data_IF_138003503557
#
_entry.id   IF_138003503557
#
_cell.length_a   1.000
_cell.length_b   1.000
_cell.length_c   1.000
_cell.angle_alpha   90.00
_cell.angle_beta   90.00
_cell.angle_gamma   90.00
#
_symmetry.space_group_name_H-M   'P 1'
#
loop_
_entity.id
_entity.type
_entity.pdbx_description
1 polymer ?
#
# COMPACT_ATOMS: atom_id res chain seq x y z
N UNK A 1 -16.13 -28.98 13.67
CA UNK A 1 -17.40 -29.37 13.40
C UNK A 1 -17.38 -30.55 11.87
N UNK A 2 -16.94 -30.32 11.37
CA UNK A 2 -16.50 -31.04 10.24
C UNK A 2 -14.90 -32.07 9.62
N UNK A 3 -14.28 -31.90 11.27
CA UNK A 3 -13.11 -32.63 11.54
C UNK A 3 -13.35 -33.78 11.44
N UNK A 4 -12.19 -34.56 10.36
CA UNK A 4 -12.18 -36.07 10.04
C UNK A 4 -11.44 -36.52 11.92
N UNK A 5 -12.56 -37.35 12.02
CA UNK A 5 -12.32 -37.63 13.69
C UNK A 5 -12.72 -39.37 13.76
N UNK A 6 -12.30 -39.66 15.01
CA UNK A 6 -12.36 -41.55 14.68
C UNK A 6 -13.67 -41.55 15.54
N UNK A 7 -14.38 -42.86 16.08
CA UNK A 7 -15.59 -42.99 16.70
C UNK A 7 -15.45 -42.64 17.95
N UNK A 8 -14.02 -42.16 18.65
CA UNK A 8 -13.86 -41.39 19.53
C UNK A 8 -13.60 -39.97 20.11
N UNK A 9 -13.67 -39.31 18.77
CA UNK A 9 -14.00 -37.78 18.40
C UNK A 9 -12.49 -37.59 18.48
N UNK A 10 -11.27 -38.37 18.44
CA UNK A 10 -9.97 -37.83 18.41
C UNK A 10 -9.83 -37.62 16.98
N UNK A 11 -9.28 -35.92 16.87
CA UNK A 11 -8.93 -35.74 15.34
C UNK A 11 -7.82 -37.21 14.47
N UNK A 12 -8.38 -37.69 13.49
CA UNK A 12 -6.96 -38.08 12.42
C UNK A 12 -6.38 -37.27 11.17
N UNK A 13 -5.23 -36.79 12.01
CA UNK A 13 -4.47 -36.15 11.23
C UNK A 13 -3.85 -36.28 9.53
N UNK A 14 -3.47 -38.02 10.12
CA UNK A 14 -3.25 -38.41 8.42
C UNK A 14 -4.81 -38.33 7.61
N UNK A 15 -5.37 -38.79 8.14
CA UNK A 15 -6.55 -38.75 7.01
C UNK A 15 -7.21 -37.75 6.66
N UNK A 16 -6.82 -36.16 7.81
CA UNK A 16 -7.39 -35.02 7.08
C UNK A 16 -5.83 -34.21 6.08
N UNK A 17 -5.23 -34.97 6.19
CA UNK A 17 -3.54 -34.39 5.17
C UNK A 17 -3.47 -35.17 4.06
N UNK A 18 -4.24 -36.25 3.84
CA UNK A 18 -4.71 -36.98 2.57
C UNK A 18 -5.48 -36.36 1.84
N UNK A 19 -6.77 -36.06 2.50
CA UNK A 19 -7.88 -35.22 1.90
C UNK A 19 -7.37 -34.11 1.32
N UNK A 20 -6.88 -33.55 2.17
CA UNK A 20 -5.99 -31.81 1.96
C UNK A 20 -5.10 -31.99 0.46
N UNK A 21 -4.35 -33.16 0.37
CA UNK A 21 -3.32 -33.36 -0.60
C UNK A 21 -4.43 -33.55 -1.93
N UNK A 22 -5.21 -34.18 -1.70
CA UNK A 22 -6.05 -34.89 -3.06
C UNK A 22 -6.81 -33.64 -3.42
N UNK A 23 -7.32 -32.79 -2.66
CA UNK A 23 -8.20 -31.36 -2.56
C UNK A 23 -6.95 -30.45 -3.51
N UNK A 24 -6.00 -30.21 -2.80
CA UNK A 24 -4.31 -29.65 -3.73
C UNK A 24 -3.90 -29.77 -4.88
N UNK A 25 -4.05 -31.49 -5.04
CA UNK A 25 -3.40 -31.45 -6.66
C UNK A 25 -4.53 -31.29 -6.97
N UNK A 26 -6.01 -31.91 -6.79
CA UNK A 26 -7.15 -31.28 -7.80
C UNK A 26 -7.14 -30.27 -8.33
N UNK A 27 -6.88 -29.12 -7.71
CA UNK A 27 -7.24 -27.71 -7.98
C UNK A 27 -5.77 -26.93 -7.89
N UNK A 28 -4.58 -27.58 -8.59
CA UNK A 28 -3.45 -27.07 -8.30
C UNK A 28 -3.43 -25.97 -6.86
N UNK A 29 -3.53 -26.37 -6.16
CA UNK A 29 -3.44 -25.54 -4.70
C UNK A 29 -2.39 -26.15 -3.46
N UNK A 30 -1.21 -26.62 -4.30
CA UNK A 30 -0.17 -27.62 -3.84
C UNK A 30 -0.62 -26.40 -2.56
N UNK A 31 -0.15 -27.26 -1.20
CA UNK A 31 -0.03 -26.63 -0.01
C UNK A 31 0.51 -28.01 0.85
N UNK A 32 1.65 -27.56 2.00
CA UNK A 32 1.90 -28.94 2.88
C UNK A 32 0.99 -28.83 4.43
N UNK A 33 0.30 -29.85 4.03
CA UNK A 33 -0.85 -29.56 5.15
C UNK A 33 -0.29 -30.14 6.48
N UNK A 34 1.01 -30.17 7.11
CA UNK A 34 1.48 -30.32 8.26
C UNK A 34 2.47 -28.72 8.28
N UNK A 35 2.63 -28.58 7.58
CA UNK A 35 3.58 -26.83 7.47
C UNK A 35 2.45 -25.97 8.39
N UNK A 36 3.28 -25.05 9.31
CA UNK A 36 2.56 -24.14 10.69
C UNK A 36 2.42 -23.08 9.56
N UNK A 37 1.04 -22.43 9.74
CA UNK A 37 0.45 -21.30 9.26
C UNK A 37 1.98 -20.58 9.53
N UNK A 38 1.98 -19.82 10.21
CA UNK A 38 2.85 -18.72 10.47
C UNK A 38 4.51 -18.88 9.98
N UNK A 39 4.67 -20.24 9.24
CA UNK A 39 5.86 -20.13 8.84
C UNK A 39 5.91 -20.03 7.05
N UNK A 40 4.64 -20.01 6.21
CA UNK A 40 4.12 -19.75 5.05
C UNK A 40 4.33 -18.56 4.79
N UNK A 41 4.62 -18.45 3.01
CA UNK A 41 4.25 -17.02 2.41
C UNK A 41 3.15 -16.55 2.65
N UNK A 42 2.99 -15.47 2.70
CA UNK A 42 1.15 -14.96 2.26
C UNK A 42 0.93 -15.13 1.03
N UNK A 43 1.11 -15.33 0.00
CA UNK A 43 0.54 -16.26 -1.10
C UNK A 43 0.02 -17.59 -0.77
N UNK A 44 1.34 -18.38 -0.11
CA UNK A 44 1.15 -19.79 0.44
C UNK A 44 -0.37 -19.73 1.60
N UNK A 45 -0.62 -18.47 2.66
CA UNK A 45 -1.42 -18.52 3.32
C UNK A 45 -2.72 -17.87 2.64
N UNK A 46 -2.81 -17.81 1.46
CA UNK A 46 -3.88 -17.34 0.91
C UNK A 46 -4.60 -18.55 0.52
N UNK A 47 -3.70 -19.77 -0.25
CA UNK A 47 -4.24 -20.86 -1.12
C UNK A 47 -4.47 -21.93 0.30
N UNK A 48 -4.26 -21.40 1.30
CA UNK A 48 -4.72 -22.60 2.51
C UNK A 48 -5.99 -22.07 3.12
N UNK A 49 -6.21 -20.69 2.77
CA UNK A 49 -7.74 -20.53 3.19
C UNK A 49 -9.10 -20.65 1.98
N UNK A 50 -8.26 -20.90 0.36
CA UNK A 50 -9.43 -20.97 -0.24
C UNK A 50 -9.46 -22.79 0.17
N UNK A 51 -8.00 -23.59 0.08
CA UNK A 51 -8.45 -24.85 0.84
C UNK A 51 -9.26 -25.08 1.66
N UNK A 52 -9.27 -24.44 2.80
CA UNK A 52 -10.05 -24.62 3.90
C UNK A 52 -11.67 -24.39 3.41
N UNK A 53 -11.89 -23.24 2.14
CA UNK A 53 -13.31 -23.32 1.89
C UNK A 53 -13.47 -24.41 1.36
N UNK A 54 -13.00 -24.99 0.15
CA UNK A 54 -13.20 -26.00 -0.09
C UNK A 54 -13.00 -27.31 -0.32
N UNK A 55 -12.53 -27.59 1.23
CA UNK A 55 -12.39 -28.93 2.19
C UNK A 55 -13.96 -28.97 2.71
N UNK A 56 -14.51 -27.80 2.97
CA UNK A 56 -15.87 -28.06 3.72
C UNK A 56 -16.91 -27.44 2.54
N UNK A 57 -16.90 -28.14 1.45
CA UNK A 57 -17.37 -28.55 0.17
C UNK A 57 -18.20 -27.32 -0.36
N UNK A 58 -17.34 -25.47 -0.18
CA UNK A 58 -17.81 -24.44 -0.54
C UNK A 58 -17.86 -24.87 -2.28
N UNK A 59 -19.20 -23.94 -2.59
CA UNK A 59 -19.76 -24.10 -3.86
C UNK A 59 -19.52 -22.83 -4.45
N UNK A 60 -19.68 -21.95 -3.64
CA UNK A 60 -19.70 -20.43 -3.70
C UNK A 60 -18.27 -19.65 -3.22
N UNK A 61 -17.53 -19.37 -3.82
CA UNK A 61 -16.46 -18.66 -2.92
C UNK A 61 -16.59 -16.89 -2.97
N UNK A 62 -16.57 -16.72 -1.89
CA UNK A 62 -16.73 -15.12 -2.34
C UNK A 62 -15.04 -14.64 -1.36
N UNK A 63 -14.09 -14.04 -2.52
CA UNK A 63 -12.46 -13.39 -2.75
C UNK A 63 -12.42 -12.44 -2.27
N UNK A 64 -12.58 -11.46 -1.39
CA UNK A 64 -11.84 -10.37 -0.85
C UNK A 64 -11.12 -9.35 -0.80
N UNK A 65 -10.61 -9.12 -2.14
CA UNK A 65 -9.05 -8.20 -2.39
C UNK A 65 -7.95 -9.51 -1.95
N UNK A 66 -8.48 -10.34 -3.17
CA UNK A 66 -7.50 -11.85 -2.68
C UNK A 66 -5.57 -11.41 -3.18
N UNK A 67 -5.64 -10.53 -3.90
CA UNK A 67 -3.97 -10.29 -4.50
C UNK A 67 -3.44 -9.18 -3.92
N UNK A 68 -3.78 -8.57 -2.43
CA UNK A 68 -3.50 -7.03 -1.90
C UNK A 68 -1.85 -7.66 -1.49
N UNK A 69 -1.54 -8.42 -1.18
CA UNK A 69 -0.48 -9.27 -0.66
C UNK A 69 0.18 -9.80 -1.55
N UNK A 70 -0.07 -9.86 -2.39
CA UNK A 70 0.72 -11.00 -3.82
C UNK A 70 1.49 -10.32 -4.35
N UNK A 71 2.77 -10.67 -5.26
CA UNK A 71 3.53 -10.66 -6.32
C UNK A 71 3.00 -10.62 -7.88
N UNK A 72 3.16 -10.28 -8.44
CA UNK A 72 2.60 -10.51 -10.05
C UNK A 72 1.99 -12.14 -10.33
N UNK A 73 3.38 -12.82 -10.02
CA UNK A 73 3.75 -14.21 -10.09
C UNK A 73 2.71 -14.90 -9.39
N UNK A 74 2.68 -14.81 -8.31
CA UNK A 74 1.36 -15.25 -7.11
C UNK A 74 0.19 -14.97 -8.11
N UNK A 75 0.00 -13.71 -7.72
CA UNK A 75 -1.55 -13.42 -8.44
C UNK A 75 -1.88 -14.64 -9.77
N UNK A 76 -1.20 -14.20 -10.73
CA UNK A 76 -1.28 -15.22 -12.11
C UNK A 76 -1.30 -16.60 -12.03
N UNK A 77 -0.87 -17.22 -11.08
CA UNK A 77 -1.01 -18.15 -10.25
C UNK A 77 -2.40 -18.30 -9.51
N UNK A 78 -2.73 -17.01 -8.37
CA UNK A 78 -4.12 -17.19 -8.22
C UNK A 78 -5.27 -17.42 -9.52
N UNK A 79 -5.53 -16.18 -10.71
CA UNK A 79 -5.99 -16.53 -11.49
C UNK A 79 -6.58 -18.10 -12.36
N UNK A 80 -5.39 -18.93 -12.38
CA UNK A 80 -4.84 -20.06 -12.61
C UNK A 80 -5.58 -20.68 -11.53
N UNK A 81 -6.01 -21.08 -10.73
CA UNK A 81 -6.47 -21.15 -9.36
C UNK A 81 -8.04 -20.96 -9.89
N UNK A 82 -8.50 -19.90 -9.67
CA UNK A 82 -9.94 -19.35 -10.18
C UNK A 82 -10.53 -20.29 -10.79
N UNK A 83 -10.09 -19.90 -12.58
CA UNK A 83 -10.29 -20.46 -13.48
C UNK A 83 -10.50 -21.85 -13.52
N UNK A 84 -9.58 -22.47 -12.57
CA UNK A 84 -9.70 -24.08 -12.48
C UNK A 84 -11.35 -24.71 -11.85
N UNK A 85 -11.24 -23.88 -10.70
CA UNK A 85 -12.46 -24.41 -9.56
C UNK A 85 -13.90 -23.79 -10.29
N UNK A 86 -13.54 -22.84 -11.31
CA UNK A 86 -14.88 -22.01 -12.47
C UNK A 86 -14.72 -23.36 -13.21
N UNK A 87 -14.20 -23.90 -13.86
CA UNK A 87 -14.23 -25.20 -14.55
C UNK A 87 -15.33 -26.29 -14.06
N UNK A 88 -14.76 -26.77 -12.73
CA UNK A 88 -15.31 -27.64 -11.92
C UNK A 88 -17.28 -27.13 -11.56
N UNK A 89 -17.58 -26.06 -11.53
CA UNK A 89 -18.22 -25.86 -11.44
C UNK A 89 -18.96 -25.01 -9.82
N UNK A 90 -17.64 -24.48 -9.75
CA UNK A 90 -17.44 -23.80 -8.59
C UNK A 90 -17.94 -22.11 -9.10
N UNK A 91 -19.24 -21.70 -8.62
CA UNK A 91 -18.90 -20.11 -8.39
C UNK A 91 -18.27 -19.13 -7.94
N UNK A 92 -17.45 -18.20 -8.21
CA UNK A 92 -16.68 -17.30 -7.39
C UNK A 92 -16.36 -16.11 -7.60
N UNK A 93 -17.19 -14.81 -6.81
CA UNK A 93 -17.26 -13.76 -7.13
C UNK A 93 -15.58 -13.25 -6.47
N UNK A 94 -15.50 -12.63 -7.06
CA UNK A 94 -14.30 -11.63 -6.95
C UNK A 94 -14.19 -10.32 -7.11
N UNK A 95 -13.90 -9.91 -5.65
CA UNK A 95 -13.96 -8.51 -5.37
C UNK A 95 -12.32 -8.22 -5.65
N UNK A 96 -12.13 -6.87 -6.27
CA UNK A 96 -11.48 -6.03 -6.46
C UNK A 96 -11.89 -4.78 -6.96
N UNK A 97 -10.91 -3.36 -6.75
CA UNK A 97 -10.80 -2.85 -7.25
C UNK A 97 -9.25 -2.22 -7.97
N UNK A 98 -8.68 -3.51 -8.38
CA UNK A 98 -7.41 -3.38 -9.21
C UNK A 98 -8.21 -3.63 -10.88
N UNK A 99 -8.27 -3.15 -12.14
CA UNK A 99 -8.85 -3.07 -13.15
C UNK A 99 -8.19 -4.56 -13.96
N UNK A 100 -7.17 -4.75 -13.63
CA UNK A 100 -5.48 -5.64 -14.73
C UNK A 100 -6.60 -6.86 -14.34
N UNK A 101 -6.86 -6.87 -12.67
CA UNK A 101 -7.34 -8.53 -12.33
C UNK A 101 -9.04 -8.43 -13.02
N UNK A 102 -9.67 -7.44 -12.64
CA UNK A 102 -10.97 -7.54 -12.89
C UNK A 102 -11.54 -8.37 -14.69
N UNK A 103 -10.25 -7.66 -15.92
CA UNK A 103 -10.24 -7.60 -16.99
C UNK A 103 -9.20 -9.25 -17.22
N UNK A 104 -8.71 -10.15 -16.21
CA UNK A 104 -7.95 -10.87 -16.50
C UNK A 104 -8.71 -12.23 -16.05
N UNK A 105 -9.60 -12.18 -15.03
CA UNK A 105 -10.16 -12.98 -14.21
C UNK A 105 -11.67 -13.16 -14.32
N UNK A 106 -12.68 -12.32 -14.87
CA UNK A 106 -14.14 -11.85 -14.64
C UNK A 106 -14.46 -12.99 -15.74
N UNK A 107 -15.37 -13.41 -15.90
CA UNK A 107 -16.81 -14.00 -16.66
C UNK A 107 -17.34 -12.99 -17.11
N UNK A 108 -17.60 -11.91 -15.67
CA UNK A 108 -19.14 -10.99 -15.72
C UNK A 108 -18.83 -10.31 -14.58
N UNK A 109 -18.36 -8.77 -15.03
CA UNK A 109 -18.15 -7.30 -14.22
C UNK A 109 -19.88 -6.95 -13.70
N UNK A 110 -19.58 -6.59 -12.30
CA UNK A 110 -20.78 -5.62 -11.91
C UNK A 110 -19.92 -4.41 -11.22
N UNK A 111 -20.66 -3.35 -11.71
CA UNK A 111 -20.00 -2.16 -10.88
C UNK A 111 -20.87 -1.64 -10.13
N UNK A 112 -20.35 -1.37 -8.76
CA UNK A 112 -20.92 -0.56 -7.72
C UNK A 112 -20.60 0.71 -7.36
N UNK A 113 -21.70 1.32 -6.97
CA UNK A 113 -21.38 2.99 -6.78
C UNK A 113 -22.22 3.35 -5.80
N UNK A 114 -21.50 4.07 -4.08
CA UNK A 114 -22.59 4.29 -3.33
C UNK A 114 -23.75 3.40 -2.92
N UNK A 115 -23.06 1.70 -3.30
CA UNK A 115 -23.89 1.11 -2.46
C UNK A 115 -25.09 0.51 -3.32
N UNK A 116 -25.07 1.37 -4.92
CA UNK A 116 -26.12 0.43 -6.35
C UNK A 116 -25.17 -0.11 -6.81
N UNK A 117 -25.77 -1.12 -7.25
CA UNK A 117 -25.13 -1.50 -8.76
C UNK A 117 -25.75 -0.28 -10.13
N UNK A 118 -24.42 0.10 -10.38
CA UNK A 118 -24.32 1.11 -11.29
C UNK A 118 -24.13 0.45 -13.24
N UNK A 119 -23.40 -0.52 -13.31
CA UNK A 119 -23.15 -1.02 -14.35
C UNK A 119 -22.99 -2.43 -14.08
N UNK A 120 -23.33 -3.16 -15.50
CA UNK A 120 -22.91 -4.49 -15.47
C UNK A 120 -22.37 -4.64 -17.32
N UNK A 121 -21.32 -5.48 -17.39
CA UNK A 121 -20.42 -5.64 -18.68
C UNK A 121 -19.77 -7.24 -18.20
N UNK A 122 -19.13 -7.23 -19.25
CA UNK A 122 -17.83 -8.36 -19.79
C UNK A 122 -16.43 -7.40 -20.24
N UNK A 123 -15.36 -8.24 -19.78
CA UNK A 123 -14.28 -7.87 -20.35
C UNK A 123 -14.25 -7.59 -21.55
N UNK A 124 -14.58 -8.62 -22.51
CA UNK A 124 -14.72 -8.29 -23.87
C UNK A 124 -15.69 -7.07 -24.56
N UNK A 125 -16.30 -6.50 -24.03
CA UNK A 125 -17.22 -5.54 -24.29
C UNK A 125 -16.82 -3.86 -23.20
N UNK A 126 -15.28 -4.28 -22.79
CA UNK A 126 -15.23 -2.48 -21.99
C UNK A 126 -13.84 -2.55 -22.15
N UNK A 127 -13.03 -1.79 -21.80
CA UNK A 127 -12.29 -1.04 -21.56
C UNK A 127 -11.39 -0.73 -20.28
N UNK A 128 -9.86 -0.60 -19.48
CA UNK A 128 -10.29 -0.85 -18.13
C UNK A 128 -10.52 1.12 -17.51
N UNK A 129 -10.32 1.99 -18.95
CA UNK A 129 -11.01 3.24 -18.48
C UNK A 129 -12.36 3.40 -18.49
N UNK A 130 -12.75 3.04 -19.24
CA UNK A 130 -14.39 2.80 -18.94
C UNK A 130 -14.91 2.25 -18.04
N UNK A 131 -14.24 1.34 -17.13
CA UNK A 131 -14.86 0.52 -16.35
C UNK A 131 -14.78 1.36 -14.61
N UNK A 132 -13.22 2.35 -14.71
CA UNK A 132 -12.63 3.21 -14.12
C UNK A 132 -14.27 4.28 -13.98
N UNK A 133 -14.34 4.66 -15.44
CA UNK A 133 -14.99 5.95 -15.12
C UNK A 133 -16.67 5.59 -14.64
N UNK A 134 -17.03 3.64 -14.90
CA UNK A 134 -18.27 3.50 -14.22
C UNK A 134 -18.44 3.59 -12.61
N UNK A 135 -17.25 3.29 -12.26
CA UNK A 135 -16.69 3.18 -10.45
C UNK A 135 -16.94 4.23 -10.16
N UNK A 136 -15.95 5.56 -10.52
CA UNK A 136 -16.06 7.00 -10.37
C UNK A 136 -17.16 7.93 -10.75
N UNK A 137 -17.62 7.49 -11.97
CA UNK A 137 -18.74 8.70 -12.46
C UNK A 137 -18.40 9.92 -13.38
N UNK A 138 -17.04 9.89 -13.64
CA UNK A 138 -16.56 10.83 -14.51
C UNK A 138 -15.21 10.32 -15.24
N UNK A 139 -14.93 10.63 -16.35
CA UNK A 139 -13.50 9.88 -16.77
C UNK A 139 -12.17 10.58 -15.90
N UNK A 140 -11.40 9.17 -15.54
CA UNK A 140 -10.14 8.91 -14.59
C UNK A 140 -9.25 8.44 -15.56
N UNK A 141 -8.00 9.12 -15.38
CA UNK A 141 -6.29 8.77 -15.77
C UNK A 141 -6.24 7.73 -15.49
N UNK A 142 -5.92 6.61 -15.78
CA UNK A 142 -5.42 6.00 -15.48
C UNK A 142 -4.04 5.30 -14.83
N UNK A 143 -3.05 5.91 -15.80
CA UNK A 143 -2.11 6.89 -15.68
C UNK A 143 -1.86 8.42 -15.40
N UNK A 144 -0.89 8.67 -14.33
CA UNK A 144 -0.96 9.88 -14.50
C UNK A 144 0.01 10.56 -16.36
N UNK A 145 -0.32 11.39 -16.37
CA UNK A 145 1.08 12.25 -16.99
C UNK A 145 1.87 12.64 -16.50
N UNK A 146 2.94 12.25 -16.67
CA UNK A 146 4.48 13.03 -15.99
C UNK A 146 5.17 13.84 -17.03
N UNK A 147 5.68 14.66 -16.80
CA UNK A 147 6.98 15.06 -17.45
C UNK A 147 8.45 14.37 -16.83
N UNK A 148 9.26 14.70 -17.82
CA UNK A 148 10.89 14.18 -17.60
C UNK A 148 10.92 14.91 -15.80
N UNK A 149 11.52 14.13 -15.52
CA UNK A 149 12.02 14.50 -14.00
C UNK A 149 13.43 15.37 -14.28
N UNK A 150 13.44 16.27 -13.42
CA UNK A 150 14.58 17.09 -13.37
C UNK A 150 15.64 16.94 -12.00
N UNK A 151 15.81 15.72 -11.49
CA UNK A 151 17.00 15.71 -10.46
C UNK A 151 17.90 16.96 -9.97
N UNK A 152 17.76 17.56 -8.67
CA UNK A 152 18.51 18.00 -8.05
C UNK A 152 19.23 17.78 -7.33
N UNK A 153 19.66 17.94 -6.06
CA UNK A 153 20.63 17.96 -4.63
C UNK A 153 20.44 16.47 -4.11
N UNK A 154 20.64 15.64 -3.67
CA UNK A 154 20.56 14.32 -2.82
C UNK A 154 19.79 14.88 -1.61
N UNK A 155 18.70 15.19 -0.95
CA UNK A 155 18.03 15.53 0.34
C UNK A 155 17.82 14.79 1.20
N UNK A 156 17.63 13.20 0.64
CA UNK A 156 17.33 12.49 1.52
C UNK A 156 18.88 10.97 1.41
N UNK A 157 19.71 10.68 2.51
CA UNK A 157 20.74 9.37 1.92
C UNK A 157 20.32 8.41 3.44
N UNK A 158 20.57 7.39 2.69
CA UNK A 158 20.39 6.17 3.81
C UNK A 158 21.76 5.82 3.59
N UNK A 159 22.77 5.42 4.22
CA UNK A 159 24.11 4.98 4.32
C UNK A 159 24.04 3.70 4.75
N UNK A 160 23.94 1.83 4.60
CA UNK A 160 24.44 1.15 4.95
C UNK A 160 23.70 0.69 6.18
N UNK A 161 22.56 0.90 6.30
CA UNK A 161 21.29 1.36 6.86
C UNK A 161 21.09 -0.10 7.39
N UNK A 162 21.10 -0.54 8.67
CA UNK A 162 20.86 -2.12 9.40
C UNK A 162 19.89 -1.78 10.47
N UNK A 163 18.54 -2.61 10.31
CA UNK A 163 17.85 -2.57 11.30
C UNK A 163 16.87 -3.69 11.76
N UNK A 164 16.46 -4.21 12.62
CA UNK A 164 15.79 -5.38 13.26
C UNK A 164 14.28 -5.30 13.56
N UNK A 165 13.58 -6.42 12.69
CA UNK A 165 11.73 -6.39 13.33
C UNK A 165 12.25 -6.49 14.37
N UNK A 166 10.21 -6.88 14.24
CA UNK A 166 10.40 -6.85 16.27
C UNK A 166 10.70 -7.93 16.55
N UNK A 167 10.88 -9.01 15.71
CA UNK A 167 11.78 -10.57 16.71
C UNK A 167 13.13 -10.58 16.31
N UNK A 168 13.67 -9.39 16.76
CA UNK A 168 15.05 -9.14 16.68
C UNK A 168 15.86 -9.69 15.57
N UNK A 169 15.17 -9.94 14.21
CA UNK A 169 15.54 -10.63 12.68
C UNK A 169 16.27 -9.36 12.43
N UNK A 170 17.43 -9.61 11.72
CA UNK A 170 17.66 -8.60 10.02
C UNK A 170 16.86 -7.93 9.50
N UNK A 171 15.98 -7.09 9.12
CA UNK A 171 14.82 -6.77 8.53
C UNK A 171 15.18 -5.94 7.38
N UNK A 172 16.46 -5.03 7.63
CA UNK A 172 17.17 -3.97 6.30
C UNK A 172 18.62 -4.56 6.59
N UNK A 173 18.99 -5.06 6.15
CA UNK A 173 20.76 -5.40 5.63
C UNK A 173 21.91 -4.54 5.08
N UNK A 174 22.46 -3.64 5.25
CA UNK A 174 23.11 -2.38 4.66
C UNK A 174 22.81 -1.79 3.67
N UNK A 175 21.34 -1.02 3.60
CA UNK A 175 20.90 -0.65 2.57
C UNK A 175 21.18 0.70 2.49
N UNK A 176 21.28 0.89 1.17
CA UNK A 176 22.04 2.57 0.50
C UNK A 176 21.39 2.81 -0.43
N UNK A 177 20.81 4.18 0.25
CA UNK A 177 20.06 4.79 -1.19
C UNK A 177 19.65 6.53 -0.88
N UNK A 178 19.60 6.92 -1.83
CA UNK A 178 19.67 8.20 -2.03
C UNK A 178 18.13 8.53 -2.82
N UNK A 179 17.45 10.08 -2.24
CA UNK A 179 16.26 10.70 -3.12
C UNK A 179 16.49 12.59 -2.79
N UNK A 180 16.77 12.65 -4.06
CA UNK A 180 17.04 13.92 -4.52
C UNK A 180 15.73 14.82 -4.37
N UNK A 181 15.93 16.32 -4.92
CA UNK A 181 14.61 17.03 -5.10
C UNK A 181 13.94 17.16 -6.53
N UNK A 182 13.07 17.12 -6.45
CA UNK A 182 12.14 17.19 -7.88
C UNK A 182 12.63 15.57 -8.42
N UNK A 183 12.28 14.58 -7.52
CA UNK A 183 12.38 13.20 -8.33
C UNK A 183 11.99 12.43 -6.79
N UNK A 184 10.69 11.49 -7.71
CA UNK A 184 9.86 10.37 -7.04
C UNK A 184 11.11 8.75 -7.43
N UNK A 185 11.50 8.27 -5.99
CA UNK A 185 12.12 6.98 -5.86
C UNK A 185 11.63 6.38 -5.28
N UNK A 186 10.73 4.86 -6.14
CA UNK A 186 9.86 4.04 -6.01
C UNK A 186 10.70 2.95 -4.70
N UNK A 187 10.35 2.48 -4.29
CA UNK A 187 11.14 0.83 -3.49
C UNK A 187 9.83 0.18 -3.85
N UNK A 188 9.80 -0.82 -4.71
CA UNK A 188 9.48 -1.89 -4.64
C UNK A 188 9.95 -3.17 -4.18
N UNK A 189 9.02 -3.71 -3.73
CA UNK A 189 9.28 -5.29 -2.91
C UNK A 189 7.67 -5.95 -2.37
N UNK A 190 7.90 -6.85 -1.77
CA UNK A 190 7.11 -7.46 -1.00
C UNK A 190 6.60 -7.46 0.02
N UNK A 191 5.69 -7.43 1.12
CA UNK A 191 5.66 -7.70 2.27
C UNK A 191 6.77 -8.75 2.99
N UNK A 192 7.46 -7.90 3.72
CA UNK A 192 8.24 -8.41 4.62
C UNK A 192 9.59 -8.41 3.85
N UNK A 193 9.78 -8.06 2.91
CA UNK A 193 11.08 -7.65 2.32
C UNK A 193 11.81 -6.58 3.22
N UNK A 194 11.16 -5.97 4.24
CA UNK A 194 12.14 -4.92 4.98
C UNK A 194 11.71 -3.25 4.86
N UNK A 195 10.50 -3.13 3.90
CA UNK A 195 10.07 -2.22 3.36
C UNK A 195 9.31 -1.02 4.93
N UNK A 196 8.75 -2.01 5.38
CA UNK A 196 8.58 -0.69 6.72
C UNK A 196 9.04 -0.62 7.60
N UNK A 197 10.54 -1.11 8.23
CA UNK A 197 11.25 -1.25 8.87
C UNK A 197 12.41 -0.01 8.10
N UNK A 198 12.64 -0.09 7.17
CA UNK A 198 13.35 0.83 6.50
C UNK A 198 12.36 2.36 6.51
N UNK A 199 11.20 2.62 6.20
CA UNK A 199 10.42 3.41 6.65
C UNK A 199 10.65 3.95 8.02
N UNK A 200 9.99 2.73 9.03
CA UNK A 200 10.38 3.47 10.11
C UNK A 200 11.51 3.80 11.26
N UNK A 201 13.00 3.33 10.58
CA UNK A 201 14.09 3.82 11.07
C UNK A 201 14.24 5.04 10.23
N UNK A 202 13.85 5.50 8.70
CA UNK A 202 14.39 6.78 8.39
C UNK A 202 12.99 7.75 9.19
N UNK A 203 11.63 7.15 9.46
CA UNK A 203 11.01 8.32 10.63
C UNK A 203 11.31 8.34 11.80
N UNK A 204 12.48 7.62 12.32
CA UNK A 204 12.99 7.52 13.90
C UNK A 204 11.70 7.10 15.14
N UNK A 205 10.91 6.08 14.50
CA UNK A 205 10.12 5.37 14.95
C UNK A 205 10.79 3.71 15.63
N UNK A 206 11.68 3.30 14.55
CA UNK A 206 12.69 2.27 14.95
C UNK A 206 14.11 2.39 15.27
N UNK A 207 14.98 2.27 15.96
CA UNK A 207 15.96 2.49 16.26
C UNK A 207 17.08 1.70 15.12
N UNK A 208 18.32 1.83 14.58
CA UNK A 208 19.17 1.64 13.66
C UNK A 208 20.30 0.91 14.36
N UNK A 209 20.80 -0.47 13.98
CA UNK A 209 21.62 -0.92 14.90
C UNK A 209 22.60 -0.71 13.83
N UNK A 210 22.92 -0.17 12.63
CA UNK A 210 23.82 0.16 11.78
C UNK A 210 23.79 1.36 10.88
N UNK A 211 24.61 1.97 10.13
CA UNK A 211 24.19 2.70 9.25
C UNK A 211 24.22 4.08 9.70
N UNK A 212 23.71 4.74 8.45
CA UNK A 212 23.02 6.54 8.35
C UNK A 212 22.25 6.95 8.04
N UNK A 213 21.13 7.80 8.70
CA UNK A 213 20.49 8.47 7.74
C UNK A 213 20.53 10.26 7.53
N UNK A 214 20.72 10.27 6.76
CA UNK A 214 20.81 11.85 6.53
C UNK A 214 19.92 12.56 5.61
N UNK A 215 19.50 13.89 6.27
CA UNK A 215 18.40 14.84 5.73
C UNK A 215 19.31 16.46 5.60
N UNK A 216 19.07 16.58 4.60
CA UNK A 216 19.85 18.23 4.34
C UNK A 216 21.18 18.11 4.69
N UNK A 217 21.64 16.94 4.50
CA UNK A 217 23.11 17.00 4.78
C UNK A 217 23.62 16.74 6.31
N UNK A 218 22.51 16.79 7.15
CA UNK A 218 22.37 16.81 8.47
C UNK A 218 22.34 15.07 8.89
N UNK A 219 23.19 14.69 9.85
CA UNK A 219 22.37 12.90 10.19
C UNK A 219 22.04 13.42 10.97
N UNK A 220 20.72 12.87 10.92
CA UNK A 220 19.34 11.91 11.90
C UNK A 220 19.05 11.14 12.19
N UNK A 221 19.76 10.08 12.22
CA UNK A 221 19.73 8.69 12.63
C UNK A 221 19.15 8.38 14.44
N UNK A 222 19.71 9.04 15.42
CA UNK A 222 19.18 9.28 16.24
C UNK A 222 18.26 10.26 17.09
N UNK A 223 17.61 10.78 16.23
CA UNK A 223 16.73 12.31 16.33
C UNK A 223 15.54 11.39 16.47
N UNK A 224 14.82 12.10 17.63
CA UNK A 224 13.51 11.84 17.46
C UNK A 224 12.15 12.42 16.30
N UNK A 225 11.62 11.24 16.49
CA UNK A 225 10.73 11.68 14.74
C UNK A 225 9.72 13.47 14.51
N UNK A 226 9.82 13.60 16.08
CA UNK A 226 9.27 15.32 16.24
C UNK A 226 10.28 16.22 15.49
N UNK A 227 11.78 15.74 16.22
CA UNK A 227 12.76 16.80 15.52
C UNK A 227 13.10 16.56 14.06
N UNK A 228 12.84 15.33 13.30
CA UNK A 228 13.38 14.96 11.92
C UNK A 228 11.70 15.05 10.87
N UNK A 229 10.64 15.44 11.33
CA UNK A 229 9.65 16.09 11.05
C UNK A 229 9.64 17.87 10.40
N UNK A 230 10.32 18.46 12.06
CA UNK A 230 10.74 19.79 12.04
C UNK A 230 11.68 20.21 10.98
N UNK A 231 12.59 18.99 10.86
CA UNK A 231 13.56 19.22 9.60
C UNK A 231 13.34 19.46 8.04
N UNK A 232 12.43 18.94 8.01
CA UNK A 232 11.79 18.54 6.84
C UNK A 232 11.58 17.73 6.17
N UNK A 233 10.59 16.73 6.77
CA UNK A 233 10.56 15.28 7.09
C UNK A 233 8.76 15.43 6.49
N UNK A 234 7.94 14.63 5.50
CA UNK A 234 6.97 14.81 5.68
C UNK A 234 6.55 12.88 5.52
N UNK A 235 5.84 12.45 6.04
CA UNK A 235 4.60 11.17 6.05
C UNK A 235 3.62 10.77 5.79
N UNK A 236 3.05 10.36 5.16
CA UNK A 236 2.13 9.34 4.74
C UNK A 236 2.42 7.91 4.90
N UNK A 237 1.35 7.41 5.92
CA UNK A 237 1.95 6.28 6.73
C UNK A 237 1.18 5.48 6.24
N UNK A 238 1.65 4.38 5.84
CA UNK A 238 0.78 2.39 5.30
C UNK A 238 -0.36 2.49 5.86
N UNK A 239 -0.62 2.71 7.34
CA UNK A 239 -1.86 2.69 8.10
C UNK A 239 -2.21 3.69 8.26
N UNK A 240 -2.94 4.03 7.74
CA UNK A 240 -3.82 5.31 8.12
C UNK A 240 -4.47 5.87 9.42
N UNK A 241 -4.88 4.52 9.70
CA UNK A 241 -5.42 4.64 11.43
C UNK A 241 -5.42 4.59 12.37
N UNK A 242 -3.92 3.38 12.33
CA UNK A 242 -2.95 3.19 13.57
C UNK A 242 -2.24 4.68 13.50
N UNK A 243 -1.35 5.19 12.41
CA UNK A 243 -0.45 6.06 12.33
C UNK A 243 -0.99 7.49 11.10
N UNK A 244 -1.53 7.43 10.77
CA UNK A 244 -1.70 8.65 10.54
C UNK A 244 -3.30 9.60 10.48
N UNK A 245 -3.95 8.92 11.21
CA UNK A 245 -5.08 9.43 11.59
C UNK A 245 -5.18 9.61 13.34
N UNK A 246 -6.36 10.61 13.92
CA UNK A 246 -7.03 10.26 15.97
C UNK A 246 -8.55 10.18 15.17
N UNK A 247 -9.09 9.09 14.60
CA UNK A 247 -10.50 8.66 14.23
C UNK A 247 -11.42 9.68 15.04
N UNK A 248 -11.15 9.39 16.27
CA UNK A 248 -12.36 10.14 16.60
C UNK A 248 -11.95 11.52 16.84
N UNK A 249 -10.92 12.49 16.74
CA UNK A 249 -11.01 13.60 16.31
C UNK A 249 -11.76 14.36 15.20
N UNK A 250 -11.60 15.65 15.47
CA UNK A 250 -12.25 16.69 14.41
C UNK A 250 -11.15 16.42 12.64
N UNK A 251 -11.72 16.78 11.86
CA UNK A 251 -10.61 17.16 10.48
C UNK A 251 -10.06 18.01 10.98
N UNK A 252 -10.47 19.01 11.58
CA UNK A 252 -9.62 20.42 11.96
C UNK A 252 -8.76 20.20 12.52
N UNK A 253 -8.58 19.02 14.22
CA UNK A 253 -7.58 19.09 14.47
C UNK A 253 -6.48 17.50 13.92
N UNK A 254 -6.80 16.91 12.85
CA UNK A 254 -6.35 15.98 12.29
C UNK A 254 -5.11 16.60 11.21
N UNK A 255 -5.94 17.96 10.82
CA UNK A 255 -4.63 18.54 9.77
C UNK A 255 -4.15 19.23 10.61
N UNK A 256 -3.94 19.98 12.02
CA UNK A 256 -2.63 20.16 12.64
C UNK A 256 -2.00 19.38 13.75
N UNK A 257 -1.84 18.26 13.19
CA UNK A 257 -1.50 17.22 14.22
C UNK A 257 0.25 17.35 14.45
N UNK A 258 0.99 18.03 13.37
CA UNK A 258 2.38 17.94 13.19
C UNK A 258 2.54 19.44 13.76
N UNK A 259 1.64 20.42 13.69
CA UNK A 259 2.40 21.74 14.66
C UNK A 259 1.45 22.22 15.21
N UNK A 260 0.81 21.85 16.31
CA UNK A 260 -0.73 21.78 17.40
C UNK A 260 0.08 23.08 18.31
N UNK A 261 1.16 22.91 18.71
CA UNK A 261 1.66 23.53 19.61
C UNK A 261 2.46 24.61 18.94
N UNK A 262 2.40 24.92 17.78
CA UNK A 262 3.20 25.81 17.32
C UNK A 262 2.21 26.97 16.63
N UNK A 263 2.90 28.28 16.83
CA UNK A 263 1.89 30.08 15.82
C UNK A 263 2.06 29.16 14.51
N UNK A 264 0.70 29.69 14.02
CA UNK A 264 -0.45 30.39 14.48
C UNK A 264 -1.11 29.27 15.32
N UNK A 265 -1.41 28.04 15.23
CA UNK A 265 -2.09 27.43 15.91
C UNK A 265 -2.27 26.84 17.38
N UNK A 266 -1.45 27.56 18.03
CA UNK A 266 -1.44 27.62 19.74
C UNK A 266 -0.54 29.22 20.07
N UNK A 267 -0.59 29.52 21.18
CA UNK A 267 0.10 30.59 21.69
C UNK A 267 0.73 30.10 23.38
N UNK A 268 1.74 29.28 23.67
CA UNK A 268 2.39 28.40 24.48
C UNK A 268 1.44 27.36 24.69
N UNK A 269 0.42 27.65 26.31
CA UNK A 269 -0.01 26.30 26.44
C UNK A 269 -1.70 26.40 26.03
N UNK A 270 -1.99 27.51 24.99
CA UNK A 270 -3.58 27.65 24.67
C UNK A 270 -3.46 27.65 23.46
N UNK A 271 -4.54 26.86 22.79
CA UNK A 271 -4.78 26.52 21.28
C UNK A 271 -5.73 27.89 20.69
N UNK A 272 -5.35 28.32 19.98
CA UNK A 272 -6.26 29.28 18.64
C UNK A 272 -7.08 28.14 17.88
N UNK A 273 -8.27 28.20 18.11
CA UNK A 273 -9.33 27.60 17.89
C UNK A 273 -10.06 28.22 16.42
N UNK A 274 -9.76 29.25 16.30
CA UNK A 274 -10.46 30.23 15.25
C UNK A 274 -9.26 29.89 14.20
N UNK A 275 -8.02 29.57 14.07
CA UNK A 275 -7.02 29.90 13.28
C UNK A 275 -7.34 28.29 13.06
N UNK A 276 -6.82 27.19 13.77
CA UNK A 276 -7.18 26.38 13.20
C UNK A 276 -8.42 25.76 11.91
N UNK A 277 -9.10 26.14 12.79
CA UNK A 277 -10.43 26.03 12.10
C UNK A 277 -10.65 27.02 10.49
N UNK A 278 -10.34 28.12 10.36
CA UNK A 278 -10.02 28.41 9.28
C UNK A 278 -8.69 27.81 8.37
N UNK A 279 -7.66 27.72 8.96
CA UNK A 279 -6.93 26.71 8.24
C UNK A 279 -7.14 25.58 7.76
N UNK A 280 -8.25 24.95 8.53
CA UNK A 280 -8.92 23.56 8.13
C UNK A 280 -9.73 23.74 7.02
N UNK A 281 -10.56 24.37 6.79
CA UNK A 281 -11.06 25.49 5.58
C UNK A 281 -11.04 25.34 4.24
N UNK A 282 -9.44 26.37 4.74
CA UNK A 282 -8.32 26.44 3.20
C UNK A 282 -7.78 25.05 2.77
N UNK A 283 -7.51 24.41 3.67
CA UNK A 283 -6.57 23.10 3.31
C UNK A 283 -7.99 22.15 2.04
N UNK A 284 -9.03 21.78 2.93
CA UNK A 284 -9.89 21.15 2.77
C UNK A 284 -10.76 21.79 1.29
N UNK A 285 -10.48 22.93 1.16
CA UNK A 285 -10.97 23.54 0.09
C UNK A 285 -9.81 23.55 -1.13
N UNK A 286 -8.17 23.43 -0.70
CA UNK A 286 -7.07 23.42 -1.48
C UNK A 286 -6.86 21.66 -1.86
N UNK A 287 -7.70 20.68 -1.37
CA UNK A 287 -7.28 19.24 -1.53
C UNK A 287 -8.92 18.54 -1.82
N UNK A 288 -9.73 19.09 -1.94
CA UNK A 288 -10.88 18.45 -2.42
C UNK A 288 -11.44 17.62 -1.09
N UNK A 289 -10.88 18.04 0.22
CA UNK A 289 -12.43 17.14 1.68
C UNK A 289 -12.88 17.18 0.96
N UNK A 290 -14.13 16.27 1.08
CA UNK A 290 -15.43 16.37 1.13
C UNK A 290 -16.36 16.26 2.37
N UNK A 291 -16.28 16.84 3.44
CA UNK A 291 -17.20 17.21 4.52
C UNK A 291 -18.38 17.90 4.67
N UNK A 292 -19.01 17.54 6.13
CA UNK A 292 -19.83 18.99 6.48
C UNK A 292 -19.17 20.27 6.93
N UNK A 293 -18.34 20.36 7.71
CA UNK A 293 -17.65 20.79 8.85
C UNK A 293 -16.35 20.17 9.30
N UNK A 294 -15.40 21.22 9.45
CA UNK A 294 -13.99 21.20 10.05
C UNK A 294 -13.89 20.01 10.91
N UNK A 295 -14.88 19.99 12.06
CA UNK A 295 -15.78 19.89 13.39
C UNK A 295 -15.90 18.48 12.96
N UNK A 296 -16.38 17.85 11.81
CA UNK A 296 -16.39 16.52 11.89
C UNK A 296 -15.98 15.20 12.05
N UNK A 297 -15.85 14.28 12.75
CA UNK A 297 -14.60 13.38 13.40
C UNK A 297 -13.93 12.78 11.82
N UNK A 298 -12.99 12.73 11.58
CA UNK A 298 -12.12 12.18 10.79
C UNK A 298 -12.87 10.76 10.39
N UNK A 299 -13.18 9.61 11.31
CA UNK A 299 -13.47 8.66 11.00
C UNK A 299 -14.64 8.51 10.39
N UNK A 300 -15.59 9.40 10.15
CA UNK A 300 -16.81 9.52 9.90
C UNK A 300 -16.24 9.29 7.97
N UNK A 301 -15.42 9.91 7.57
CA UNK A 301 -14.81 10.02 6.30
C UNK A 301 -14.85 9.29 5.46
N UNK A 302 -15.04 8.75 4.32
CA UNK A 302 -14.53 7.94 3.39
C UNK A 302 -13.31 7.66 3.54
N UNK A 303 -12.58 6.77 3.30
CA UNK A 303 -11.26 6.38 3.00
C UNK A 303 -10.31 7.05 2.30
N UNK A 304 -10.99 7.43 1.07
CA UNK A 304 -10.26 8.37 -0.11
C UNK A 304 -10.07 9.94 1.06
N UNK A 305 -11.72 10.20 1.26
CA UNK A 305 -11.29 11.65 2.24
C UNK A 305 -10.94 12.08 2.91
N UNK A 306 -10.31 10.69 4.14
CA UNK A 306 -9.15 10.49 4.82
C UNK A 306 -8.13 10.27 4.26
N UNK A 307 -7.29 10.13 3.15
CA UNK A 307 -6.20 10.15 2.85
C UNK A 307 -5.96 11.56 2.23
N UNK A 308 -7.05 12.14 1.74
CA UNK A 308 -6.95 13.68 1.79
C UNK A 308 -6.37 14.64 2.70
N UNK A 309 -6.73 14.24 3.73
CA UNK A 309 -6.49 15.06 4.93
C UNK A 309 -5.06 14.85 5.73
N UNK A 310 -4.88 13.46 5.13
CA UNK A 310 -3.35 12.96 5.77
C UNK A 310 -2.22 13.77 4.58
N UNK A 311 -2.70 13.75 3.23
CA UNK A 311 -1.65 14.45 2.34
C UNK A 311 -1.96 15.74 2.32
N UNK A 312 -2.59 16.41 2.91
CA UNK A 312 -3.11 17.94 2.98
C UNK A 312 -2.54 18.28 3.95
N UNK A 313 -2.67 17.95 5.25
CA UNK A 313 -1.09 18.24 6.43
C UNK A 313 -0.04 18.15 5.92
N UNK A 314 0.50 16.94 5.64
CA UNK A 314 1.73 16.83 5.43
C UNK A 314 2.64 17.41 4.25
N UNK A 315 1.86 17.91 3.38
CA UNK A 315 2.04 19.09 2.12
C UNK A 315 1.75 20.62 2.61
N UNK A 316 1.41 20.95 3.49
CA UNK A 316 0.76 22.23 4.07
C UNK A 316 1.83 22.52 4.71
N UNK A 317 3.18 21.84 5.07
CA UNK A 317 4.39 22.25 6.06
C UNK A 317 5.44 22.58 4.96
N UNK A 318 5.33 21.61 3.89
CA UNK A 318 6.19 22.20 2.80
C UNK A 318 7.72 21.70 2.85
N UNK A 319 7.36 19.77 3.19
CA UNK A 319 8.71 18.89 3.52
C UNK A 319 9.91 19.28 2.10
N UNK A 320 10.93 19.20 2.55
CA UNK A 320 11.78 18.78 2.20
C UNK A 320 12.07 17.23 1.18
N UNK A 321 11.54 16.18 1.96
CA UNK A 321 11.62 15.05 1.89
C UNK A 321 9.83 14.46 2.31
N UNK A 322 9.05 14.03 1.49
CA UNK A 322 8.37 13.18 1.66
C UNK A 322 8.09 11.76 1.41
N UNK A 323 8.45 10.93 2.87
CA UNK A 323 7.98 9.37 2.84
C UNK A 323 6.20 9.06 2.23
N UNK A 324 6.05 8.47 1.34
CA UNK A 324 4.94 8.14 0.78
C UNK A 324 4.65 6.78 0.96
N UNK A 325 4.18 5.74 2.13
CA UNK A 325 4.64 4.61 2.10
C UNK A 325 2.95 3.98 1.88
N UNK A 326 2.53 3.13 0.98
CA UNK A 326 1.60 2.50 0.18
C UNK A 326 0.28 3.94 0.29
N UNK A 327 0.30 5.00 -0.22
CA UNK A 327 -0.26 5.97 -0.15
C UNK A 327 -1.72 5.82 -0.84
N UNK A 328 -1.84 4.82 -1.94
CA UNK A 328 -2.61 4.30 -2.26
C UNK A 328 -3.66 3.24 -1.79
N UNK A 329 -3.12 2.49 -0.87
CA UNK A 329 -3.94 1.28 -0.12
C UNK A 329 -5.15 1.12 0.08
N UNK A 330 -6.24 0.25 -0.13
CA UNK A 330 -7.58 0.11 -0.03
C UNK A 330 -8.14 1.66 -0.52
N UNK A 331 -7.89 2.29 -1.38
CA UNK A 331 -8.64 3.68 -2.24
C UNK A 331 -9.31 3.35 -3.42
N UNK A 332 -10.53 4.00 -3.45
CA UNK A 332 -10.92 3.90 -4.93
C UNK A 332 -9.91 4.90 -6.22
N UNK A 333 -10.41 3.96 -7.38
CA UNK A 333 -9.59 4.40 -8.65
C UNK A 333 -9.17 5.77 -8.68
N UNK A 334 -10.69 6.94 -8.01
CA UNK A 334 -10.82 8.16 -8.02
C UNK A 334 -9.66 8.94 -7.34
N UNK A 335 -9.98 8.35 -6.00
CA UNK A 335 -9.06 8.90 -4.81
C UNK A 335 -7.29 8.43 -5.25
N UNK A 336 -7.09 7.56 -5.89
CA UNK A 336 -5.92 6.93 -6.71
C UNK A 336 -5.30 8.16 -7.53
N UNK A 337 -5.98 8.42 -7.92
CA UNK A 337 -5.76 9.33 -9.28
C UNK A 337 -5.26 11.04 -8.87
N UNK A 338 -6.24 11.30 -7.56
CA UNK A 338 -5.96 12.57 -6.93
C UNK A 338 -4.47 12.06 -5.93
N UNK A 339 -4.15 11.18 -5.17
CA UNK A 339 -3.11 11.11 -4.23
C UNK A 339 -1.69 11.21 -5.66
N UNK A 340 -2.04 10.13 -7.22
CA UNK A 340 -0.91 10.10 -8.09
C UNK A 340 -0.41 11.62 -8.34
N UNK A 341 -1.51 12.49 -8.68
CA UNK A 341 -1.34 13.90 -9.21
C UNK A 341 -0.58 14.96 -8.47
N UNK A 342 -1.30 14.52 -7.07
CA UNK A 342 -0.54 15.33 -6.03
C UNK A 342 0.88 15.08 -5.90
N UNK A 343 1.12 13.91 -5.45
CA UNK A 343 3.01 13.79 -5.32
C UNK A 343 3.56 14.57 -7.39
N UNK A 344 3.22 13.66 -8.35
CA UNK A 344 3.61 14.45 -9.52
C UNK A 344 4.00 15.71 -9.55
N UNK A 345 3.08 16.36 -8.94
CA UNK A 345 2.35 17.47 -9.36
C UNK A 345 3.94 18.07 -8.28
N UNK A 346 3.85 17.92 -7.00
CA UNK A 346 5.07 18.32 -5.98
C UNK A 346 6.26 18.21 -6.50
N UNK A 347 6.25 16.67 -6.63
CA UNK A 347 7.93 16.66 -7.11
C UNK A 347 8.01 17.68 -8.25
N UNK A 348 7.17 17.85 -9.08
CA UNK A 348 7.66 18.71 -10.51
C UNK A 348 7.77 20.06 -9.92
N UNK A 349 7.28 20.85 -8.47
CA UNK A 349 7.74 21.75 -7.64
C UNK A 349 9.14 21.65 -6.93
N UNK A 350 9.69 20.87 -6.80
CA UNK A 350 11.27 20.28 -6.39
C UNK A 350 11.10 19.01 -4.98
N UNK A 351 9.77 18.92 -4.58
CA UNK A 351 9.94 18.20 -3.70
C UNK A 351 10.66 16.52 -3.77
N UNK A 352 11.49 16.22 -2.90
CA UNK A 352 11.98 14.48 -3.29
C UNK A 352 10.89 13.35 -2.34
N UNK A 353 10.31 12.84 -3.06
CA UNK A 353 9.63 11.91 -2.67
C UNK A 353 10.34 10.24 -2.64
N UNK A 354 10.02 9.79 -1.58
CA UNK A 354 10.11 8.48 -1.25
C UNK A 354 9.17 7.18 -1.67
N UNK A 355 8.55 7.20 -2.32
CA UNK A 355 7.64 5.97 -2.80
C UNK A 355 7.55 4.49 -2.30
N UNK A 356 7.19 4.10 -1.30
CA UNK A 356 7.11 2.79 -0.99
C UNK A 356 5.86 1.93 -1.10
N UNK A 357 5.64 1.01 -2.26
CA UNK A 357 4.40 0.56 -2.66
C UNK A 357 4.68 -0.99 -3.01
N UNK A 358 3.42 -1.75 -2.11
CA UNK A 358 3.97 -2.97 -2.42
C UNK A 358 3.25 -3.57 -4.01
N UNK A 359 2.44 -2.39 -4.45
CA UNK A 359 1.78 -2.03 -5.70
C UNK A 359 2.27 -1.28 -6.83
N UNK A 360 3.20 -2.78 -7.62
CA UNK A 360 3.80 -2.42 -8.92
C UNK A 360 3.56 -1.51 -9.88
N UNK A 361 1.81 -1.44 -10.03
CA UNK A 361 1.48 -0.60 -10.89
C UNK A 361 1.60 1.22 -10.65
N UNK A 362 1.43 1.05 -9.39
CA UNK A 362 2.07 2.52 -8.73
C UNK A 362 3.45 3.27 -9.03
N UNK A 363 4.17 2.32 -8.65
CA UNK A 363 5.46 2.09 -8.44
C UNK A 363 6.24 2.42 -9.87
N UNK A 364 5.21 1.94 -11.13
CA UNK A 364 6.04 1.74 -12.36
C UNK A 364 5.34 3.69 -13.22
N UNK A 365 3.95 3.68 -12.21
CA UNK A 365 3.55 4.75 -12.77
C UNK A 365 3.67 6.32 -12.42
N UNK A 366 4.76 6.21 -10.84
CA UNK A 366 5.38 7.35 -10.07
C UNK A 366 6.71 7.48 -10.47
N UNK A 367 7.36 6.54 -10.43
CA UNK A 367 8.60 5.99 -9.78
C UNK A 367 9.61 6.67 -11.52
N UNK A 368 10.51 7.94 -10.66
CA UNK A 368 11.32 8.30 -11.55
C UNK A 368 12.88 7.18 -11.77
N UNK A 369 13.35 6.69 -10.66
CA UNK A 369 13.74 5.46 -10.13
C UNK A 369 13.30 4.83 -9.21
N UNK A 370 13.70 3.30 -9.57
CA UNK A 370 12.86 2.22 -8.72
C UNK A 370 13.92 1.37 -8.08
N UNK A 371 14.31 1.66 -6.65
CA UNK A 371 15.53 0.34 -6.29
C UNK A 371 13.96 -0.86 -5.39
N UNK A 372 14.68 -1.93 -5.90
CA UNK A 372 14.48 -3.19 -5.99
C UNK A 372 14.45 -3.61 -4.58
N UNK A 373 13.68 -4.08 -3.33
CA UNK A 373 14.02 -4.54 -2.05
C UNK A 373 13.31 -6.47 -2.17
N UNK A 374 14.72 -6.91 -1.44
CA UNK A 374 14.52 -8.28 -1.41
C UNK A 374 15.38 -8.69 -0.18
N UNK A 375 14.58 -9.32 0.72
CA UNK A 375 15.29 -9.95 2.01
C UNK A 375 16.10 -8.48 2.90
N UNK A 376 15.89 -7.81 3.05
CA UNK A 376 16.36 -6.27 3.71
C UNK A 376 17.17 -5.82 2.66
N UNK A 377 17.41 -5.86 1.52
CA UNK A 377 18.72 -5.95 0.47
C UNK A 377 18.06 -4.80 -0.41
N UNK A 378 18.27 -3.90 -0.91
CA UNK A 378 18.48 -3.36 -2.46
C UNK A 378 19.64 -4.26 -3.52
N UNK A 379 18.49 -4.88 -4.55
CA UNK A 379 19.27 -6.17 -4.88
C UNK A 379 19.08 -5.49 -6.51
N UNK A 380 18.45 -4.14 -6.74
CA UNK A 380 18.96 -2.90 -8.12
C UNK A 380 18.16 -2.03 -7.62
N UNK A 381 18.73 -0.90 -8.63
CA UNK A 381 18.30 0.26 -8.80
C UNK A 381 18.05 0.61 -10.50
N UNK A 382 16.68 0.60 -10.70
CA UNK A 382 16.20 1.03 -12.22
C UNK A 382 15.95 1.86 -12.28
N UNK A 383 16.31 2.80 -13.88
CA UNK A 383 15.83 3.89 -14.16
C UNK A 383 15.75 3.66 -15.73
N UNK A 384 14.91 4.98 -16.32
CA UNK A 384 14.39 4.97 -17.68
C UNK A 384 13.93 4.13 -18.18
N UNK A 385 14.08 3.21 -19.70
CA UNK A 385 13.98 2.28 -20.13
C UNK A 385 14.30 1.06 -19.37
N UNK A 386 15.21 0.94 -18.37
CA UNK A 386 15.20 -0.62 -17.63
C UNK A 386 14.11 -0.98 -16.60
N UNK A 387 13.42 0.63 -15.96
CA UNK A 387 11.95 0.27 -15.14
C UNK A 387 10.82 -0.52 -15.98
N UNK A 388 11.17 -1.78 -15.64
CA UNK A 388 10.03 -2.86 -16.89
C UNK A 388 9.46 -3.73 -15.77
N UNK A 389 8.08 -3.97 -15.79
CA UNK A 389 7.73 -4.71 -15.18
C UNK A 389 7.93 -6.29 -14.66
N UNK A 390 8.03 -7.11 -15.48
CA UNK A 390 8.53 -8.37 -15.70
C UNK A 390 9.77 -7.96 -14.87
N UNK A 391 10.57 -7.45 -15.22
CA UNK A 391 12.05 -7.80 -14.59
C UNK A 391 12.10 -7.37 -12.69
N UNK A 392 11.25 -5.88 -12.85
CA UNK A 392 11.12 -5.82 -11.26
C UNK A 392 10.44 -7.16 -10.35
N UNK A 393 9.32 -7.91 -11.56
CA UNK A 393 9.07 -9.10 -10.71
C UNK A 393 9.60 -10.06 -10.28
N UNK A 394 10.56 -10.19 -11.18
CA UNK A 394 11.89 -11.54 -10.86
C UNK A 394 13.22 -11.00 -9.74
N UNK A 395 12.82 -9.91 -9.38
CA UNK A 395 13.75 -9.48 -8.57
C UNK A 395 13.35 -9.13 -7.27
N UNK A 396 11.80 -8.80 -7.51
CA UNK A 396 10.98 -8.87 -5.86
C UNK A 396 11.22 -10.21 -5.77
N UNK A 397 11.00 -11.31 -6.90
CA UNK A 397 10.90 -13.20 -6.26
C UNK A 397 12.54 -13.44 -5.60
N UNK A 398 13.63 -12.80 -6.14
CA UNK A 398 14.93 -13.17 -5.96
C UNK A 398 15.25 -14.23 -7.03
N UNK A 399 14.62 -14.34 -7.75
CA UNK A 399 15.13 -14.79 -9.20
C UNK A 399 16.24 -13.75 -9.82
N UNK A 400 17.05 -13.55 -10.11
CA UNK A 400 18.25 -13.28 -10.47
C UNK A 400 18.77 -13.40 -11.94
#
# INVERSE_FOLDING_TARGET
>A
GREIANATGVIELDRASRSVRELSQRHGLAVEPRARVQDLTVGLQQRVEIVKALYRGAQVLILDEPTAALTPQETDGLFEIVHSLTREGNAVIFITHKLGEVMAVADRITVMRRGKVVASTKPADTKPAELAQMMVGRPVLLRVVRGPSHPGEAVLKVEDLVVQDDRRQLAVDGVSLEVRTGEIVGVAGVEGNGQNELVESILGLRSARGGRVILNGRTITHRSTRRRLQSGLGNVPADRHRMGLVLEFPIADNLVLSDYDQAPFANGLVRRLRAIRSYALRLMKAFDIRAQAPEQPVGSLSGGNQQKVILARELATQPKVLIASQPTRGLDVGSIEFVHNRLVSQRDSGLAVLLVSSELDEVLSLADRVAVLYRGRIVAVLEGDAIDRERIGLLMAGAA
#
